data_IF_767933129255
#
_entry.id   IF_767933129255
#
_cell.length_a   1.000
_cell.length_b   1.000
_cell.length_c   1.000
_cell.angle_alpha   90.00
_cell.angle_beta   90.00
_cell.angle_gamma   90.00
#
_symmetry.space_group_name_H-M   'P 1'
#
loop_
_entity.id
_entity.type
_entity.pdbx_description
1 polymer ?
#
# COMPACT_ATOMS: atom_id res chain seq x y z
N UNK A 1 -3.05 4.22 -4.41
CA UNK A 1 -3.15 5.00 -6.11
C UNK A 1 -2.03 5.89 -6.74
N UNK A 2 -2.19 7.04 -5.89
CA UNK A 2 -1.62 8.64 -6.43
C UNK A 2 0.03 7.65 -6.95
N UNK A 3 0.90 7.21 -6.39
CA UNK A 3 2.08 6.44 -6.38
C UNK A 3 2.51 5.70 -7.61
N UNK A 4 1.50 4.87 -7.44
CA UNK A 4 1.32 3.96 -8.96
C UNK A 4 1.43 4.85 -10.69
N UNK A 5 -0.09 5.89 -10.40
CA UNK A 5 -0.52 6.83 -10.74
C UNK A 5 0.59 8.40 -12.02
N UNK A 6 1.10 8.82 -10.40
CA UNK A 6 2.43 9.75 -10.27
C UNK A 6 3.80 8.99 -11.42
N UNK A 7 4.28 7.84 -10.58
CA UNK A 7 5.68 7.12 -10.58
C UNK A 7 5.58 6.34 -11.90
N UNK A 8 4.70 5.72 -12.41
CA UNK A 8 4.69 4.62 -13.18
C UNK A 8 3.68 5.13 -14.38
N UNK A 9 2.90 6.11 -14.37
CA UNK A 9 1.89 6.10 -14.86
C UNK A 9 0.79 4.80 -15.46
N UNK A 10 0.22 4.52 -14.37
CA UNK A 10 -0.54 3.03 -14.28
C UNK A 10 -1.80 3.46 -13.77
N UNK A 11 -3.06 3.56 -14.10
CA UNK A 11 -4.38 4.20 -13.50
C UNK A 11 -4.74 3.04 -12.51
N UNK A 12 -5.14 4.20 -11.27
CA UNK A 12 -4.87 2.71 -10.70
C UNK A 12 -6.30 2.97 -9.61
N UNK A 13 -7.30 2.34 -9.37
CA UNK A 13 -8.36 2.50 -8.26
C UNK A 13 -8.28 1.98 -7.08
N UNK A 14 -8.83 2.53 -5.98
CA UNK A 14 -8.69 1.83 -4.36
C UNK A 14 -10.32 1.55 -4.01
N UNK A 15 -9.94 0.47 -3.47
CA UNK A 15 -11.59 -0.06 -3.14
C UNK A 15 -11.25 -0.37 -1.52
N UNK A 16 -12.31 -0.01 -0.53
CA UNK A 16 -12.53 -0.61 0.62
C UNK A 16 -12.90 -2.71 0.34
N UNK A 17 -12.58 -3.57 0.84
CA UNK A 17 -12.50 -4.71 0.41
C UNK A 17 -13.91 -5.12 0.68
N UNK A 18 -14.72 -4.98 2.03
CA UNK A 18 -16.01 -4.91 2.14
C UNK A 18 -16.92 -4.51 1.09
N UNK A 19 -16.69 -3.19 0.69
CA UNK A 19 -17.58 -2.52 -0.33
C UNK A 19 -17.49 -3.60 -1.89
N UNK A 20 -15.70 -4.06 -1.71
CA UNK A 20 -16.14 -4.09 -3.30
C UNK A 20 -15.91 -5.92 -3.98
N UNK A 21 -17.13 -6.65 -2.32
CA UNK A 21 -17.46 -7.81 -2.31
C UNK A 21 -18.57 -7.39 -2.55
N UNK A 22 -19.82 -6.25 -2.63
CA UNK A 22 -20.87 -6.27 -2.72
C UNK A 22 -21.21 -5.63 -4.43
N UNK A 23 -20.28 -4.56 -4.86
CA UNK A 23 -20.18 -3.40 -5.65
C UNK A 23 -18.75 -4.06 -6.51
N UNK A 24 -18.35 -4.94 -7.19
CA UNK A 24 -17.13 -4.94 -7.69
C UNK A 24 -17.62 -4.30 -9.14
N UNK A 25 -16.31 -3.34 -9.10
CA UNK A 25 -16.36 -2.86 -11.15
C UNK A 25 -16.39 -3.86 -11.96
N UNK A 26 -16.44 -3.20 -13.16
CA UNK A 26 -16.81 -4.51 -14.65
C UNK A 26 -15.02 -5.14 -14.49
N UNK A 27 -15.01 -6.46 -14.99
CA UNK A 27 -14.31 -6.48 -15.51
C UNK A 27 -12.98 -5.92 -16.15
N UNK A 28 -12.09 -5.87 -16.02
CA UNK A 28 -10.90 -5.31 -17.15
C UNK A 28 -9.65 -6.04 -17.45
N UNK A 29 -9.37 -6.38 -18.95
CA UNK A 29 -7.94 -7.37 -19.17
C UNK A 29 -6.88 -6.71 -18.32
N UNK A 30 -5.87 -7.75 -18.02
CA UNK A 30 -4.65 -7.27 -17.69
C UNK A 30 -4.63 -6.54 -16.61
N UNK A 31 -4.93 -6.58 -15.35
CA UNK A 31 -5.43 -5.88 -14.13
C UNK A 31 -4.52 -6.54 -13.37
N UNK A 32 -4.19 -6.17 -12.74
CA UNK A 32 -3.23 -6.70 -11.25
C UNK A 32 -4.24 -6.22 -10.08
N UNK A 33 -4.71 -7.48 -9.12
CA UNK A 33 -5.74 -6.80 -8.11
C UNK A 33 -4.78 -6.92 -6.88
N UNK A 34 -4.30 -6.07 -6.20
CA UNK A 34 -3.60 -5.92 -5.10
C UNK A 34 -4.33 -6.06 -3.59
N UNK A 35 -4.19 -7.09 -2.81
CA UNK A 35 -5.00 -6.98 -1.58
C UNK A 35 -3.34 -6.75 -0.33
N UNK A 36 -4.14 -5.72 0.53
CA UNK A 36 -3.74 -5.18 1.83
C UNK A 36 -3.66 -5.26 2.94
N UNK A 37 -3.29 -5.87 3.47
CA UNK A 37 -3.79 -6.30 5.27
C UNK A 37 -2.54 -6.23 5.83
N UNK A 38 -2.21 -5.98 7.13
CA UNK A 38 -1.44 -6.34 8.22
C UNK A 38 -1.01 -7.41 8.61
N UNK A 39 -2.18 -7.96 8.93
CA UNK A 39 -2.10 -9.68 9.60
C UNK A 39 -2.24 -10.80 8.12
N UNK A 40 -2.82 -10.51 6.89
CA UNK A 40 -3.12 -11.20 5.99
C UNK A 40 -4.63 -12.48 6.47
N UNK A 41 -4.76 -11.89 7.54
CA UNK A 41 -6.37 -12.83 7.74
C UNK A 41 -7.54 -11.75 7.81
N UNK A 42 -6.99 -11.02 7.16
CA UNK A 42 -9.00 -10.09 7.16
C UNK A 42 -9.62 -10.95 6.33
N UNK A 43 -10.83 -11.00 6.73
CA UNK A 43 -11.64 -11.56 6.41
C UNK A 43 -12.48 -10.85 5.11
N UNK A 44 -12.68 -10.18 5.37
CA UNK A 44 -12.92 -9.40 3.89
C UNK A 44 -12.33 -8.78 2.86
N UNK A 45 -10.86 -9.16 2.92
CA UNK A 45 -9.60 -8.65 2.07
C UNK A 45 -9.78 -10.30 1.70
N UNK A 46 -9.53 -10.87 2.27
CA UNK A 46 -9.35 -12.06 1.79
C UNK A 46 -10.79 -12.47 0.52
N UNK A 47 -11.76 -12.35 1.15
CA UNK A 47 -13.13 -12.97 0.46
C UNK A 47 -13.41 -11.73 -0.67
N UNK A 48 -12.88 -10.48 -0.54
CA UNK A 48 -12.80 -10.25 -1.72
C UNK A 48 -11.78 -10.56 -3.27
N UNK A 49 -10.81 -10.53 -2.58
CA UNK A 49 -9.91 -11.52 -3.49
C UNK A 49 -10.03 -12.86 -4.50
N UNK A 50 -10.90 -13.61 -3.27
CA UNK A 50 -11.13 -14.75 -3.47
C UNK A 50 -12.79 -14.94 -4.86
N UNK A 51 -12.92 -14.03 -4.68
CA UNK A 51 -14.28 -13.39 -5.09
C UNK A 51 -13.68 -13.20 -7.14
N UNK A 52 -12.76 -12.21 -6.52
CA UNK A 52 -12.14 -11.22 -8.01
C UNK A 52 -11.32 -12.66 -8.82
N UNK A 53 -10.70 -13.90 -7.97
CA UNK A 53 -9.94 -14.83 -8.63
C UNK A 53 -10.95 -15.67 -9.66
N UNK A 54 -12.59 -15.57 -9.35
CA UNK A 54 -13.50 -16.80 -9.20
C UNK A 54 -13.76 -16.13 -10.78
N UNK A 55 -14.59 -14.23 -10.05
CA UNK A 55 -14.91 -13.94 -11.93
C UNK A 55 -14.02 -13.72 -12.78
N UNK A 56 -12.64 -13.64 -12.83
CA UNK A 56 -11.80 -14.02 -13.51
C UNK A 56 -11.72 -15.02 -14.39
N UNK A 57 -11.17 -16.04 -13.35
CA UNK A 57 -11.33 -17.83 -13.74
C UNK A 57 -12.72 -18.19 -14.84
N UNK A 58 -13.49 -17.54 -14.84
CA UNK A 58 -15.09 -17.76 -15.09
C UNK A 58 -14.97 -16.97 -17.23
N UNK A 59 -13.84 -16.47 -17.10
CA UNK A 59 -13.88 -15.57 -18.30
C UNK A 59 -12.98 -16.63 -19.14
N UNK A 60 -13.08 -16.83 -20.42
CA UNK A 60 -12.38 -17.63 -21.44
C UNK A 60 -10.98 -17.33 -21.57
N UNK A 61 -10.96 -15.79 -21.76
CA UNK A 61 -10.14 -14.82 -22.26
C UNK A 61 -8.43 -14.80 -21.34
N UNK A 62 -7.69 -15.42 -21.67
CA UNK A 62 -6.22 -15.48 -21.30
C UNK A 62 -5.76 -13.72 -20.84
N UNK A 63 -6.54 -12.78 -21.22
CA UNK A 63 -6.01 -11.21 -21.13
C UNK A 63 -6.58 -11.36 -19.99
N UNK A 64 -7.73 -11.91 -19.04
CA UNK A 64 -8.58 -11.49 -17.60
C UNK A 64 -8.08 -12.48 -17.07
N UNK A 65 -6.99 -13.30 -16.80
CA UNK A 65 -6.14 -14.44 -16.00
C UNK A 65 -5.86 -13.70 -15.38
N UNK A 66 -6.32 -14.48 -13.35
CA UNK A 66 -5.90 -13.65 -12.01
C UNK A 66 -4.66 -12.96 -12.41
N UNK A 67 -4.32 -12.05 -11.45
CA UNK A 67 -3.09 -11.62 -11.51
C UNK A 67 -3.21 -11.32 -9.96
N UNK A 68 -3.19 -11.81 -8.57
CA UNK A 68 -3.13 -11.56 -7.38
C UNK A 68 -1.66 -11.37 -6.99
N UNK A 69 -1.90 -9.92 -6.26
CA UNK A 69 -0.50 -9.67 -5.26
C UNK A 69 -0.84 -9.07 -4.09
N UNK A 70 -0.34 -10.10 -2.92
CA UNK A 70 -0.37 -9.69 -1.34
C UNK A 70 0.03 -8.73 -1.44
N UNK A 71 -0.16 -7.28 -0.17
CA UNK A 71 1.01 -6.72 0.57
C UNK A 71 0.64 -7.01 2.04
N UNK A 72 1.82 -7.61 3.24
CA UNK A 72 1.27 -8.12 4.41
C UNK A 72 2.51 -8.39 5.49
N UNK A 73 2.37 -8.18 6.17
CA UNK A 73 3.14 -8.32 7.41
C UNK A 73 3.56 -9.55 7.78
N UNK A 74 2.54 -10.60 7.29
CA UNK A 74 2.50 -12.09 7.54
C UNK A 74 2.51 -12.99 6.11
N UNK A 75 3.53 -13.17 5.43
CA UNK A 75 3.77 -13.84 3.54
C UNK A 75 3.03 -15.34 4.31
N UNK A 76 2.98 -16.12 5.66
CA UNK A 76 2.61 -17.61 5.92
C UNK A 76 1.09 -17.53 5.85
N UNK A 77 0.55 -16.32 6.33
CA UNK A 77 -0.92 -16.29 5.97
C UNK A 77 -1.70 -16.97 5.22
N UNK A 78 -3.62 -16.71 5.42
CA UNK A 78 -4.24 -16.74 4.85
C UNK A 78 -4.03 -16.52 3.06
N UNK A 79 -4.02 -15.11 3.08
CA UNK A 79 -3.19 -14.45 1.97
C UNK A 79 -2.40 -15.06 1.27
N UNK A 80 -1.82 -15.20 2.04
CA UNK A 80 0.17 -15.47 1.43
C UNK A 80 -0.63 -16.86 0.36
N UNK A 81 -1.23 -17.91 0.76
CA UNK A 81 -1.94 -19.01 0.54
C UNK A 81 -2.91 -18.61 -1.20
N UNK A 82 -3.44 -17.54 -0.99
CA UNK A 82 -4.42 -17.48 -1.81
C UNK A 82 -4.28 -16.88 -3.21
N UNK A 83 -2.72 -16.01 -2.93
CA UNK A 83 -2.42 -14.77 -3.84
C UNK A 83 -1.07 -15.48 -4.65
N UNK A 84 -0.82 -15.35 -5.96
CA UNK A 84 0.42 -15.34 -7.10
C UNK A 84 1.46 -14.82 -6.06
N UNK A 85 1.49 -13.84 -5.31
CA UNK A 85 2.85 -13.17 -5.54
C UNK A 85 2.71 -12.40 -3.73
N UNK A 86 3.44 -12.77 -2.93
CA UNK A 86 3.51 -11.91 -1.75
C UNK A 86 4.92 -10.54 -1.91
N UNK A 87 4.57 -9.56 -1.30
CA UNK A 87 5.48 -8.36 -0.85
C UNK A 87 4.96 -8.68 0.62
N UNK A 88 6.25 -8.82 1.32
CA UNK A 88 6.62 -8.89 2.92
C UNK A 88 6.94 -7.97 3.00
N UNK A 89 5.91 -7.32 4.32
CA UNK A 89 7.07 -5.90 4.73
C UNK A 89 7.91 -5.92 5.38
N UNK A 90 7.94 -6.80 6.19
CA UNK A 90 9.34 -7.11 7.53
C UNK A 90 9.32 -6.38 8.44
N UNK A 91 8.15 -5.82 9.31
CA UNK A 91 7.81 -4.55 9.93
C UNK A 91 7.78 -5.34 11.60
N UNK A 92 8.30 -6.86 11.30
CA UNK A 92 8.02 -7.17 12.54
C UNK A 92 6.70 -7.24 13.37
N UNK A 93 6.94 -7.52 14.51
CA UNK A 93 5.37 -7.53 15.80
C UNK A 93 4.72 -6.25 15.40
N UNK A 94 4.23 -5.82 15.33
CA UNK A 94 3.02 -4.80 15.57
C UNK A 94 2.13 -5.23 16.64
N UNK A 95 2.50 -4.29 17.78
CA UNK A 95 1.90 -4.22 19.15
C UNK A 95 0.52 -3.37 19.56
N UNK A 96 0.73 -2.24 18.40
CA UNK A 96 -0.45 -1.40 18.87
C UNK A 96 -1.83 -1.80 17.76
N UNK A 97 -2.91 -1.48 18.31
CA UNK A 97 -3.91 -1.34 17.32
C UNK A 97 -4.12 -0.71 16.26
N UNK A 98 -3.39 0.63 16.79
CA UNK A 98 -3.08 1.97 15.29
C UNK A 98 -1.73 1.16 15.00
N UNK A 99 -2.06 0.46 14.04
CA UNK A 99 -1.01 0.65 13.01
C UNK A 99 0.35 1.63 12.71
N UNK A 100 1.50 1.71 12.85
CA UNK A 100 2.53 2.64 13.09
C UNK A 100 3.57 1.78 12.27
N UNK A 101 3.99 1.19 12.86
CA UNK A 101 5.57 0.84 11.61
C UNK A 101 5.30 -0.34 10.42
N UNK A 102 3.91 -1.06 10.45
CA UNK A 102 3.31 -2.05 9.51
C UNK A 102 2.65 -0.81 8.57
N UNK A 103 2.37 -0.13 8.65
CA UNK A 103 1.57 1.34 7.49
C UNK A 103 2.62 2.18 7.22
N UNK A 104 3.18 2.53 7.84
CA UNK A 104 5.11 2.86 7.01
C UNK A 104 5.88 1.54 5.88
N UNK A 105 5.13 0.49 6.70
CA UNK A 105 6.09 -0.55 5.58
C UNK A 105 5.02 -0.84 4.32
N UNK A 106 3.79 -0.75 4.73
CA UNK A 106 3.37 -0.52 3.53
C UNK A 106 3.47 0.77 2.37
N UNK A 107 3.82 1.69 2.75
CA UNK A 107 3.86 2.74 2.24
C UNK A 107 5.03 2.74 1.50
N UNK A 108 5.86 2.02 1.82
CA UNK A 108 7.23 2.03 1.76
C UNK A 108 7.04 0.44 0.34
N UNK A 109 6.75 -0.47 0.23
CA UNK A 109 6.41 -1.44 -0.23
C UNK A 109 5.55 -0.88 -1.78
N UNK A 110 4.78 -0.04 -1.44
CA UNK A 110 3.84 0.75 -2.45
C UNK A 110 5.18 1.95 -3.41
N UNK A 111 5.76 2.86 -2.44
CA UNK A 111 6.97 2.95 -3.29
C UNK A 111 7.76 2.51 -4.35
N UNK A 112 8.60 1.14 -3.16
CA UNK A 112 8.86 0.33 -3.93
C UNK A 112 8.39 -0.41 -5.22
N UNK A 113 6.99 -0.68 -5.61
CA UNK A 113 6.58 -1.41 -6.40
C UNK A 113 6.35 -0.04 -7.46
N UNK A 114 6.33 0.71 -7.38
CA UNK A 114 6.05 2.58 -7.96
C UNK A 114 6.97 2.18 -8.95
N UNK A 115 8.18 2.54 -8.08
CA UNK A 115 9.50 2.81 -9.11
C UNK A 115 9.56 1.38 -9.64
N UNK A 116 9.81 0.11 -9.36
CA UNK A 116 9.94 -1.22 -9.94
C UNK A 116 9.28 -0.65 -11.84
N UNK A 117 7.69 -0.48 -11.24
CA UNK A 117 7.13 -0.20 -12.62
C UNK A 117 7.35 0.69 -13.33
N UNK A 118 8.17 1.84 -12.83
CA UNK A 118 8.42 2.90 -13.44
C UNK A 118 9.46 2.78 -14.42
N UNK A 119 10.72 2.39 -14.21
CA UNK A 119 11.59 1.75 -14.26
C UNK A 119 11.36 0.95 -15.31
N UNK A 120 10.50 -0.27 -15.59
CA UNK A 120 10.59 -1.33 -16.20
C UNK A 120 9.92 -0.95 -17.65
N UNK A 121 8.79 0.52 -17.38
CA UNK A 121 7.78 1.17 -18.77
C UNK A 121 8.97 2.43 -18.89
N UNK A 122 10.09 2.70 -18.46
CA UNK A 122 11.28 3.14 -19.24
C UNK A 122 11.20 4.47 -19.23
N UNK A 123 10.27 5.19 -17.83
CA UNK A 123 9.94 6.39 -16.96
C UNK A 123 9.60 7.17 -18.30
N UNK A 124 8.88 7.02 -19.29
CA UNK A 124 8.28 7.51 -20.72
C UNK A 124 7.02 8.13 -20.17
N UNK A 125 5.96 7.28 -19.30
CA UNK A 125 4.92 7.53 -19.49
C UNK A 125 4.31 8.57 -18.20
N UNK A 126 5.29 9.35 -17.61
CA UNK A 126 5.19 10.46 -16.59
C UNK A 126 6.49 11.57 -16.69
N UNK A 127 7.09 11.14 -17.28
CA UNK A 127 8.35 12.01 -17.62
C UNK A 127 9.29 12.38 -16.65
N UNK A 128 9.15 11.07 -15.81
CA UNK A 128 10.62 10.54 -14.71
C UNK A 128 11.22 9.82 -15.47
N UNK A 129 12.45 10.47 -15.78
CA UNK A 129 13.40 9.97 -16.57
C UNK A 129 14.21 8.96 -15.47
N UNK A 130 15.54 8.00 -15.91
CA UNK A 130 16.27 7.12 -15.06
C UNK A 130 16.70 8.17 -13.76
N UNK A 131 17.04 9.46 -13.97
CA UNK A 131 17.97 10.28 -12.97
C UNK A 131 17.38 10.14 -11.90
N UNK A 132 15.97 10.62 -11.67
CA UNK A 132 15.34 11.19 -11.17
C UNK A 132 14.83 9.80 -10.55
N UNK A 133 14.37 8.94 -11.07
CA UNK A 133 14.24 7.48 -10.69
C UNK A 133 15.22 6.71 -9.48
N UNK A 134 16.08 6.86 -10.00
CA UNK A 134 17.30 6.78 -8.92
C UNK A 134 17.47 7.60 -7.99
N UNK A 135 17.43 9.37 -7.94
CA UNK A 135 17.23 9.97 -6.91
C UNK A 135 16.19 9.68 -5.77
N UNK A 136 14.98 9.19 -6.28
CA UNK A 136 14.32 8.91 -5.49
C UNK A 136 14.30 7.69 -4.50
N UNK A 137 14.96 6.29 -5.13
CA UNK A 137 15.86 5.38 -4.49
C UNK A 137 16.31 5.97 -3.56
N UNK A 138 17.90 6.64 -3.57
CA UNK A 138 18.57 7.41 -2.29
C UNK A 138 18.30 8.38 -1.39
N UNK A 139 16.94 8.85 -1.83
CA UNK A 139 15.89 9.22 -0.77
C UNK A 139 15.40 8.27 0.46
N UNK A 140 14.96 7.36 -0.36
CA UNK A 140 14.34 6.06 0.10
C UNK A 140 15.42 5.26 1.22
N UNK A 141 16.09 5.34 0.70
CA UNK A 141 17.78 4.47 1.47
C UNK A 141 18.32 5.90 2.54
N UNK A 142 17.87 6.58 2.38
CA UNK A 142 18.34 7.51 3.86
C UNK A 142 17.04 7.75 4.98
N UNK A 143 15.72 7.29 4.18
CA UNK A 143 14.53 7.90 5.32
C UNK A 143 14.86 6.70 6.72
N UNK A 144 15.49 5.72 7.30
CA UNK A 144 15.68 5.39 8.32
C UNK A 144 17.05 6.53 9.37
N UNK A 145 17.58 6.78 8.83
CA UNK A 145 18.28 7.99 9.10
C UNK A 145 17.35 9.03 9.65
N UNK A 146 17.07 10.06 8.97
CA UNK A 146 15.56 10.65 8.86
C UNK A 146 14.67 10.55 9.73
N UNK A 147 14.42 9.10 10.19
CA UNK A 147 13.43 9.12 10.70
C UNK A 147 13.88 9.33 11.97
N UNK A 148 14.79 8.76 12.34
CA UNK A 148 15.76 8.73 14.07
C UNK A 148 15.79 9.78 14.00
N UNK A 149 16.19 11.19 13.11
CA UNK A 149 16.44 12.15 13.65
C UNK A 149 15.14 13.12 14.61
N UNK A 150 14.39 12.60 13.49
CA UNK A 150 12.99 13.65 13.24
C UNK A 150 12.51 13.03 15.04
N UNK A 151 12.40 11.68 15.16
CA UNK A 151 11.87 11.05 16.19
C UNK A 151 12.60 11.66 17.21
N UNK A 152 13.52 11.88 17.47
CA UNK A 152 14.54 12.31 18.32
C UNK A 152 14.44 13.95 18.96
N UNK A 153 14.46 14.13 17.29
CA UNK A 153 14.12 15.90 17.56
C UNK A 153 12.63 16.70 18.17
N UNK A 154 11.74 15.86 18.03
CA UNK A 154 10.27 16.00 18.39
C UNK A 154 9.89 15.67 19.64
N UNK A 155 10.43 14.36 20.32
CA UNK A 155 10.31 13.72 21.55
C UNK A 155 9.82 15.07 22.25
N UNK A 156 10.40 15.85 23.05
CA UNK A 156 10.03 16.52 23.87
C UNK A 156 8.89 17.41 23.00
N UNK A 157 8.30 17.35 22.06
CA UNK A 157 7.34 18.73 21.30
C UNK A 157 5.78 18.03 21.49
N UNK A 158 6.10 16.62 21.27
CA UNK A 158 5.06 15.73 21.20
C UNK A 158 4.50 15.56 22.71
N UNK A 159 5.70 15.24 23.70
CA UNK A 159 5.21 15.34 25.26
C UNK A 159 4.53 16.78 25.38
N UNK A 160 5.15 18.10 25.01
CA UNK A 160 4.38 19.36 25.57
C UNK A 160 3.10 18.97 24.59
N UNK A 161 2.56 18.73 23.55
CA UNK A 161 1.52 18.42 22.91
C UNK A 161 0.45 17.09 23.85
N UNK A 162 0.68 16.55 24.09
CA UNK A 162 0.13 15.52 24.55
C UNK A 162 -0.46 15.79 26.01
N UNK A 163 0.13 17.07 26.80
CA UNK A 163 -0.38 17.55 28.09
C UNK A 163 -1.55 18.32 27.61
N UNK A 164 -1.08 19.58 26.60
CA UNK A 164 -2.07 20.37 25.80
C UNK A 164 -3.72 19.98 25.34
N UNK A 165 -2.88 18.47 24.93
CA UNK A 165 -4.51 17.83 24.86
C UNK A 165 -5.26 16.57 26.13
N UNK A 166 -4.48 16.73 26.86
CA UNK A 166 -4.90 15.54 27.93
C UNK A 166 -6.97 15.56 27.88
N UNK A 167 -7.06 16.28 27.83
CA UNK A 167 -8.69 16.06 28.09
C UNK A 167 -9.37 16.30 26.95
N UNK A 168 -8.79 16.53 25.77
CA UNK A 168 -9.48 16.46 24.10
C UNK A 168 -10.15 14.78 24.49
N UNK A 169 -11.34 14.64 23.76
CA UNK A 169 -12.38 13.83 23.79
C UNK A 169 -12.20 13.41 22.21
N UNK A 170 -11.67 14.82 21.25
CA UNK A 170 -12.47 14.53 19.53
C UNK A 170 -10.99 14.83 19.41
N UNK A 171 -10.43 14.28 17.93
CA UNK A 171 -9.50 14.89 17.63
C UNK A 171 -9.40 14.66 16.14
N UNK A 172 -10.20 15.67 14.90
CA UNK A 172 -10.56 15.51 13.37
C UNK A 172 -9.19 15.66 12.76
N UNK A 173 -8.88 15.22 11.42
CA UNK A 173 -7.94 14.85 10.85
C UNK A 173 -8.29 15.55 9.72
N UNK A 174 -7.83 16.64 8.56
CA UNK A 174 -8.75 17.20 7.93
C UNK A 174 -6.97 16.96 6.70
N UNK A 175 -7.61 16.42 5.40
CA UNK A 175 -6.41 16.58 4.46
C UNK A 175 -7.21 16.37 3.11
N UNK A 176 -6.18 16.49 1.95
CA UNK A 176 -6.86 15.92 0.63
C UNK A 176 -5.44 15.53 -0.28
N UNK A 177 -6.31 14.86 -1.34
CA UNK A 177 -5.07 14.54 -2.16
C UNK A 177 -4.30 13.14 -1.84
N UNK A 178 -2.41 13.36 -1.55
CA UNK A 178 -1.63 12.07 -0.22
C UNK A 178 -2.39 12.43 0.43
N UNK A 179 -2.59 13.21 1.17
CA UNK A 179 -2.68 13.94 2.50
C UNK A 179 -4.11 13.34 3.42
N UNK A 180 -4.95 12.56 2.42
CA UNK A 180 -6.14 12.58 2.97
C UNK A 180 -6.08 11.01 3.85
N UNK A 181 -6.77 11.47 5.01
CA UNK A 181 -6.71 10.89 5.82
C UNK A 181 -7.62 9.03 6.03
#
# INVERSE_FOLDING_TARGET
AYLLEQLAGIPTSVFYASEFRYAPPPLSPRTLTIGVTQSGETADTLAALAMEQDRRRAVADPAYAPRLLGITNRPESSLGRLVDQILDIGAGIEVGVAATKTFLGQLLAFYGLALAFAERRGGGATGHGPVELRALVAGLRRLPEQLRALVADHDQRCEQLAHLFADTQDVIFLGRGINFP
#
